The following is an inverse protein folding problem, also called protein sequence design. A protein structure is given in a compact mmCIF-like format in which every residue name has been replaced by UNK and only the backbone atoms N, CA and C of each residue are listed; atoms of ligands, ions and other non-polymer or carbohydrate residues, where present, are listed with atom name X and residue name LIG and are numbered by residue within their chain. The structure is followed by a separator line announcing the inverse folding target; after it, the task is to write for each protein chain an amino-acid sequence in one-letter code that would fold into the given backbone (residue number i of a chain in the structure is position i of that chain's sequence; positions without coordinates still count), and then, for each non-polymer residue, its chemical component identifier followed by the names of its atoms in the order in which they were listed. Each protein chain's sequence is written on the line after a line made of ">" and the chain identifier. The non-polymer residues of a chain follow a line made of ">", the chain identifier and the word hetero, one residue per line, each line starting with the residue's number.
data_IF_435970513414
#
_entry.id   IF_435970513414
#
_cell.length_a   1.000
_cell.length_b   1.000
_cell.length_c   1.000
_cell.angle_alpha   90.00
_cell.angle_beta   90.00
_cell.angle_gamma   90.00
#
_symmetry.space_group_name_H-M   'P 1'
#
loop_
_entity.id
_entity.type
_entity.pdbx_description
1 polymer ?
#
# COMPACT_ATOMS: atom_id res chain seq x y z
N UNK A 1 -5.02 9.34 -1.71
CA UNK A 1 -6.58 9.52 -2.98
C UNK A 1 -5.98 8.79 -4.18
N UNK A 2 -7.20 7.99 -4.70
CA UNK A 2 -6.55 7.31 -5.93
C UNK A 2 -6.41 8.71 -6.81
N UNK A 3 -5.01 8.43 -7.81
CA UNK A 3 -3.88 8.43 -9.16
C UNK A 3 -4.20 8.28 -10.19
N UNK A 4 -4.03 8.59 -11.27
CA UNK A 4 -4.13 8.36 -12.65
C UNK A 4 -2.70 7.84 -12.84
N UNK A 5 -2.03 6.99 -12.61
CA UNK A 5 -0.99 5.97 -12.77
C UNK A 5 -0.55 5.92 -14.47
N UNK A 6 0.59 6.86 -15.08
CA UNK A 6 0.77 6.49 -16.53
C UNK A 6 0.85 4.55 -16.39
N UNK A 7 0.08 4.11 -17.73
CA UNK A 7 0.48 2.65 -18.19
C UNK A 7 -0.85 1.67 -16.83
N UNK A 8 -1.73 2.28 -16.37
CA UNK A 8 -2.72 2.03 -15.76
C UNK A 8 -3.82 2.41 -16.41
N UNK A 9 -4.82 1.57 -16.99
CA UNK A 9 -6.37 1.38 -17.25
C UNK A 9 -7.12 2.35 -15.60
N UNK A 10 -7.05 2.01 -15.00
CA UNK A 10 -8.10 1.91 -14.03
C UNK A 10 -7.31 2.87 -13.23
N UNK A 11 -7.83 3.71 -12.29
CA UNK A 11 -7.25 4.62 -11.23
C UNK A 11 -6.04 3.89 -10.12
N UNK A 12 -4.99 4.21 -9.41
CA UNK A 12 -4.18 2.94 -8.71
C UNK A 12 -4.09 3.76 -7.44
N UNK A 13 -4.47 3.75 -5.88
CA UNK A 13 -4.02 3.87 -5.08
C UNK A 13 -2.85 3.72 -4.47
N UNK A 14 -1.76 4.34 -3.70
CA UNK A 14 -0.78 3.92 -3.77
C UNK A 14 -0.16 4.61 -2.27
N UNK A 15 0.33 3.40 -1.45
CA UNK A 15 1.53 4.19 -0.60
C UNK A 15 2.14 3.64 -0.15
N UNK A 16 3.39 4.70 -0.58
CA UNK A 16 4.91 4.97 -0.93
C UNK A 16 5.36 5.73 0.07
N UNK A 17 5.59 5.84 1.30
CA UNK A 17 6.07 6.11 1.72
C UNK A 17 7.37 6.21 2.49
N UNK A 18 8.56 5.89 1.12
CA UNK A 18 10.00 5.44 0.97
C UNK A 18 10.50 6.33 1.09
N UNK A 19 12.19 6.23 1.61
CA UNK A 19 13.21 6.97 1.79
C UNK A 19 13.22 7.51 0.38
N UNK A 20 13.39 6.14 -0.91
CA UNK A 20 13.62 6.70 -2.37
C UNK A 20 12.43 6.53 -3.15
N UNK A 21 12.48 7.50 -3.53
CA UNK A 21 11.05 7.33 -4.39
C UNK A 21 10.49 6.36 -5.23
N UNK A 22 10.02 5.80 -5.41
CA UNK A 22 9.20 4.81 -6.27
C UNK A 22 9.63 3.25 -5.76
N UNK A 23 10.66 3.20 -4.99
CA UNK A 23 10.99 2.30 -4.15
C UNK A 23 9.91 0.84 -3.87
N UNK A 24 10.21 -0.28 -4.28
CA UNK A 24 9.26 -1.27 -4.10
C UNK A 24 9.94 -2.35 -3.05
N UNK A 25 11.01 -2.58 -2.79
CA UNK A 25 12.07 -2.73 -2.12
C UNK A 25 11.56 -2.63 -0.28
N UNK A 26 11.30 -0.99 -0.32
CA UNK A 26 10.90 -0.34 0.76
C UNK A 26 9.31 -1.09 1.09
N UNK A 27 8.74 -0.68 2.28
CA UNK A 27 7.41 -1.28 2.22
C UNK A 27 6.27 -0.37 1.86
N UNK A 28 5.57 -0.93 1.05
CA UNK A 28 4.76 -0.05 0.06
C UNK A 28 3.33 -1.29 -0.46
N UNK A 29 2.64 -0.21 -0.43
CA UNK A 29 0.87 -0.88 -0.81
C UNK A 29 0.28 -0.05 -2.12
N UNK A 30 -0.26 -0.84 -2.89
CA UNK A 30 -1.38 -0.42 -4.08
C UNK A 30 -1.87 -1.17 -4.74
N UNK A 31 -3.15 -0.52 -5.33
CA UNK A 31 -4.11 -1.42 -6.03
C UNK A 31 -4.99 -0.64 -6.78
N UNK A 32 -5.47 -1.22 -7.99
CA UNK A 32 -6.23 -0.03 -8.97
C UNK A 32 -7.73 -0.56 -8.03
N UNK A 33 -8.15 0.68 -8.16
CA UNK A 33 -9.79 1.13 -7.85
C UNK A 33 -10.64 0.52 -8.95
N UNK A 34 -10.86 -1.14 -9.07
CA UNK A 34 -11.39 -2.00 -9.15
C UNK A 34 -12.11 -2.96 -8.42
N UNK A 35 -13.20 -3.94 -8.91
CA UNK A 35 -13.66 -5.06 -8.39
C UNK A 35 -12.50 -6.45 -9.03
N UNK A 36 -12.28 -7.38 -8.06
CA UNK A 36 -12.38 -7.75 -6.46
C UNK A 36 -11.08 -6.08 -6.01
N UNK A 37 -11.36 -5.74 -5.08
CA UNK A 37 -10.66 -4.58 -4.63
C UNK A 37 -9.33 -5.06 -4.21
N UNK A 38 -8.38 -5.54 -4.52
CA UNK A 38 -7.39 -6.20 -4.47
C UNK A 38 -6.31 -5.41 -4.21
N UNK A 39 -5.31 -5.33 -2.84
CA UNK A 39 -4.23 -4.61 -2.35
C UNK A 39 -3.39 -4.99 -2.56
N UNK A 40 -1.96 -4.75 -3.30
CA UNK A 40 -1.01 -5.65 -3.13
C UNK A 40 -0.18 -4.57 -2.20
N UNK A 41 0.28 -5.65 -1.17
CA UNK A 41 1.42 -5.28 -0.45
C UNK A 41 2.87 -6.07 -0.30
N UNK A 42 3.16 -5.33 -0.18
CA UNK A 42 4.88 -5.84 -0.82
C UNK A 42 6.39 -5.15 -0.10
N UNK A 43 7.27 -5.70 -0.20
CA UNK A 43 8.42 -5.00 0.07
C UNK A 43 8.72 -5.02 1.55
N UNK A 44 9.61 -3.84 2.31
CA UNK A 44 10.13 -3.80 3.58
C UNK A 44 11.71 -4.12 4.06
N UNK A 45 12.31 -3.45 3.94
CA UNK A 45 13.85 -3.80 4.32
C UNK A 45 14.35 -4.13 5.48
N UNK A 46 13.09 -3.89 6.82
CA UNK A 46 13.00 -4.55 8.41
C UNK A 46 11.71 -5.07 8.06
N UNK A 47 12.23 -6.95 8.72
CA UNK A 47 10.83 -7.28 9.19
C UNK A 47 9.95 -6.91 10.69
N UNK A 48 10.93 -6.20 11.69
CA UNK A 48 10.19 -5.26 12.54
C UNK A 48 9.02 -3.76 11.89
N UNK A 49 9.83 -3.24 11.19
CA UNK A 49 8.81 -2.06 10.39
C UNK A 49 7.53 -2.94 9.66
N UNK A 50 8.15 -4.12 8.94
CA UNK A 50 6.44 -4.67 8.51
C UNK A 50 5.53 -4.85 9.61
N UNK A 51 6.28 -6.01 10.46
CA UNK A 51 5.25 -5.89 11.70
C UNK A 51 4.55 -5.43 11.71
N UNK A 52 5.14 -4.12 12.40
CA UNK A 52 4.69 -2.60 12.91
C UNK A 52 3.70 -1.98 11.92
N UNK A 53 3.70 -2.54 10.97
CA UNK A 53 2.72 -1.79 9.76
C UNK A 53 1.34 -2.99 9.91
N UNK A 54 1.57 -3.85 9.62
CA UNK A 54 0.44 -4.74 9.31
C UNK A 54 -0.04 -4.77 10.74
N UNK A 55 -0.07 -4.79 12.16
CA UNK A 55 -0.35 -4.59 13.39
C UNK A 55 -1.33 -3.01 13.37
N UNK A 56 -0.55 -1.85 12.63
CA UNK A 56 -1.66 -0.82 12.64
C UNK A 56 -2.48 -1.33 11.36
N UNK A 57 -2.50 -1.41 10.48
CA UNK A 57 -3.22 -1.70 9.54
C UNK A 57 -4.31 -2.12 10.00
N UNK A 58 -4.25 -3.24 10.84
CA UNK A 58 -5.12 -4.15 11.41
C UNK A 58 -6.48 -3.20 12.70
N UNK A 59 -5.40 -2.16 13.12
CA UNK A 59 -6.18 -1.80 14.61
C UNK A 59 -7.21 -0.24 13.54
N UNK A 60 -6.36 -0.36 12.61
CA UNK A 60 -7.41 0.79 11.60
C UNK A 60 -9.27 -0.18 11.08
N UNK A 61 -8.87 -1.13 10.35
CA UNK A 61 -9.70 -2.05 9.81
C UNK A 61 -10.66 -2.03 11.05
N UNK A 62 -10.30 -2.55 12.09
CA UNK A 62 -10.75 -2.99 12.92
C UNK A 62 -11.73 -2.20 13.67
N UNK A 63 -11.39 -0.86 13.27
CA UNK A 63 -12.03 0.52 14.51
C UNK A 63 -13.98 0.35 13.87
N UNK A 64 -14.46 0.43 14.46
CA UNK A 64 -15.99 0.69 14.11
C UNK A 64 -15.88 2.35 13.43
N UNK A 65 -16.58 2.63 12.84
CA UNK A 65 -17.14 3.75 11.56
C UNK A 65 -17.89 4.86 13.14
#
# INVERSE_FOLDING_TARGET
>A
MPWDMPGYTDKVIMAAGTFIQGSSIELSADAPIKEPYIVYIQGGITYSHIKIAAMKIYDVLKKPE
#
